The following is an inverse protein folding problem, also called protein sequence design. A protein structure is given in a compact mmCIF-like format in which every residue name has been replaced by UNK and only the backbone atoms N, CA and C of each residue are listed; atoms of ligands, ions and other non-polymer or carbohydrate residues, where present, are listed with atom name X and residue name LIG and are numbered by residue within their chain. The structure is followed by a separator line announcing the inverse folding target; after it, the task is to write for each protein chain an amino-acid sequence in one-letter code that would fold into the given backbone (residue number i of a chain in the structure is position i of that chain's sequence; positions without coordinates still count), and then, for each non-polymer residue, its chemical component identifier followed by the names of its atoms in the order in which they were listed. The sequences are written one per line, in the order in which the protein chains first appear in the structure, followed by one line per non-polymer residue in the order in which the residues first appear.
data_IF_961288245147
#
_entry.id   IF_961288245147
#
_cell.length_a   1.000
_cell.length_b   1.000
_cell.length_c   1.000
_cell.angle_alpha   90.00
_cell.angle_beta   90.00
_cell.angle_gamma   90.00
#
_symmetry.space_group_name_H-M   'P 1'
#
loop_
_entity.id
_entity.type
_entity.pdbx_description
1 polymer ?
#
# COMPACT_ATOMS: atom_id res chain seq x y z
N UNK A 1 11.79 50.46 -59.77
CA UNK A 1 11.70 49.12 -60.44
C UNK A 1 12.60 48.26 -59.69
N UNK A 2 12.04 47.37 -59.32
CA UNK A 2 12.26 45.93 -58.42
C UNK A 2 11.83 46.30 -57.01
N UNK A 3 10.44 45.45 -56.56
CA UNK A 3 10.01 44.30 -55.71
C UNK A 3 11.32 43.66 -54.90
N UNK A 4 10.71 43.39 -53.41
CA UNK A 4 9.71 42.81 -53.16
C UNK A 4 9.81 42.15 -51.92
N UNK A 5 9.12 42.09 -50.87
CA UNK A 5 9.26 41.68 -49.23
C UNK A 5 7.97 41.03 -49.30
N UNK A 6 8.38 39.64 -49.24
CA UNK A 6 7.85 38.46 -48.78
C UNK A 6 8.04 38.15 -46.95
N UNK A 7 7.72 38.70 -46.12
CA UNK A 7 7.39 37.57 -45.02
C UNK A 7 6.90 36.82 -44.42
N UNK A 8 7.14 35.64 -44.94
CA UNK A 8 6.28 34.56 -44.81
C UNK A 8 6.11 34.14 -43.11
N UNK A 9 5.53 34.86 -42.67
CA UNK A 9 5.07 33.99 -41.08
C UNK A 9 4.94 32.52 -40.94
N UNK A 10 5.34 31.91 -40.50
CA UNK A 10 5.24 30.37 -40.27
C UNK A 10 4.52 30.17 -38.72
N UNK A 11 3.37 30.16 -38.79
CA UNK A 11 2.81 29.95 -37.65
C UNK A 11 2.83 28.49 -37.28
N UNK A 12 4.12 28.03 -36.59
CA UNK A 12 3.67 26.55 -36.42
C UNK A 12 2.96 26.02 -34.80
N UNK A 13 2.05 25.17 -35.32
CA UNK A 13 1.23 24.86 -35.07
C UNK A 13 1.39 23.38 -34.35
N UNK A 14 1.76 23.59 -32.63
CA UNK A 14 2.13 22.73 -31.74
C UNK A 14 1.09 21.97 -31.45
N UNK A 15 0.37 21.10 -31.82
CA UNK A 15 -0.35 19.89 -31.45
C UNK A 15 -0.12 19.32 -30.34
N UNK A 16 -0.27 20.10 -29.24
CA UNK A 16 0.16 19.62 -28.16
C UNK A 16 -0.84 18.05 -27.81
N UNK A 17 0.00 17.13 -27.92
CA UNK A 17 -0.66 15.83 -27.48
C UNK A 17 -0.70 15.80 -25.96
N UNK A 18 -1.78 16.25 -25.02
CA UNK A 18 -1.99 15.64 -24.01
C UNK A 18 -2.25 14.09 -23.80
N UNK A 19 -1.15 13.54 -23.58
CA UNK A 19 -1.56 12.27 -23.06
C UNK A 19 -2.31 12.29 -21.91
N UNK A 20 -3.75 12.07 -22.25
CA UNK A 20 -4.51 11.66 -20.85
C UNK A 20 -4.31 10.07 -20.15
N UNK A 21 -3.50 10.39 -18.91
CA UNK A 21 -3.10 9.48 -18.00
C UNK A 21 -4.04 8.36 -18.16
N UNK A 22 -3.80 7.02 -18.42
CA UNK A 22 -4.99 6.34 -18.36
C UNK A 22 -5.33 5.67 -16.67
N UNK A 23 -5.96 6.36 -15.94
CA UNK A 23 -6.37 6.07 -15.10
C UNK A 23 -6.96 4.77 -15.13
N UNK A 24 -6.59 3.50 -14.77
CA UNK A 24 -6.64 2.22 -14.23
C UNK A 24 -8.26 2.15 -13.72
N UNK A 25 -9.51 1.72 -14.23
CA UNK A 25 -10.90 2.24 -13.74
C UNK A 25 -11.30 1.30 -12.78
N UNK A 26 -9.83 0.26 -11.99
CA UNK A 26 -10.23 -0.19 -11.02
C UNK A 26 -9.10 -0.33 -9.64
N UNK A 27 -9.43 -0.83 -8.75
CA UNK A 27 -8.49 -0.66 -7.93
C UNK A 27 -7.13 -1.30 -8.08
N UNK A 28 -6.15 -1.11 -7.88
CA UNK A 28 -4.99 -1.50 -8.59
C UNK A 28 -4.16 -2.08 -7.36
N UNK A 29 -3.35 -3.02 -7.31
CA UNK A 29 -2.16 -3.33 -6.23
C UNK A 29 -0.98 -2.50 -6.07
N UNK A 30 -0.89 -1.80 -5.76
CA UNK A 30 0.56 -0.95 -5.43
C UNK A 30 1.45 -1.18 -4.91
N UNK A 31 1.49 -2.99 -4.28
CA UNK A 31 2.76 -2.83 -3.39
C UNK A 31 2.24 -4.68 -2.59
N UNK A 32 2.86 -4.84 -2.47
CA UNK A 32 2.85 -6.21 -1.60
C UNK A 32 3.96 -6.71 -0.72
N UNK A 33 4.05 -7.05 0.57
CA UNK A 33 5.32 -7.41 1.54
C UNK A 33 4.92 -8.43 2.51
N UNK A 34 5.41 -9.06 2.65
CA UNK A 34 5.59 -10.14 3.71
C UNK A 34 6.08 -9.75 5.31
N UNK A 35 6.87 -10.49 5.83
CA UNK A 35 8.05 -10.26 7.58
C UNK A 35 9.24 -9.42 7.31
N UNK A 36 8.80 -8.24 6.71
CA UNK A 36 10.13 -7.37 6.40
C UNK A 36 10.63 -6.43 7.82
N UNK A 37 11.85 -6.14 7.74
CA UNK A 37 12.22 -4.85 8.89
C UNK A 37 11.55 -3.77 8.53
N UNK A 38 11.35 -3.00 9.78
CA UNK A 38 10.96 -1.76 9.71
C UNK A 38 11.13 -0.66 8.96
N UNK A 39 12.66 -0.46 8.48
CA UNK A 39 13.25 0.40 7.45
C UNK A 39 12.48 0.17 6.19
N UNK A 40 12.27 -1.02 6.11
CA UNK A 40 11.83 -1.61 4.49
C UNK A 40 10.15 -1.04 4.65
N UNK A 41 9.43 -1.55 5.93
CA UNK A 41 8.03 -1.12 5.91
C UNK A 41 7.95 0.48 5.76
N UNK A 42 8.48 1.11 5.98
CA UNK A 42 8.55 2.40 6.21
C UNK A 42 8.60 3.11 5.10
N UNK A 43 9.98 2.93 4.35
CA UNK A 43 10.26 3.08 2.95
C UNK A 43 8.82 2.69 1.83
N UNK A 44 8.18 1.87 2.02
CA UNK A 44 7.46 1.03 1.46
C UNK A 44 6.19 1.88 1.43
N UNK A 45 5.52 2.08 3.14
CA UNK A 45 4.87 2.82 2.95
C UNK A 45 5.04 4.12 2.86
N UNK A 46 6.21 4.54 2.62
CA UNK A 46 6.54 6.51 1.84
C UNK A 46 6.17 6.39 0.74
N UNK A 47 6.72 5.54 0.08
CA UNK A 47 6.30 5.50 -1.52
C UNK A 47 4.76 5.45 -1.73
N UNK A 48 3.62 4.23 -1.15
CA UNK A 48 2.51 4.46 -1.06
C UNK A 48 1.78 5.50 -0.76
N UNK A 49 2.57 6.79 -0.05
CA UNK A 49 2.00 7.89 0.32
C UNK A 49 1.72 8.77 -0.31
N UNK A 50 3.07 9.25 -1.08
CA UNK A 50 3.53 9.46 -2.08
C UNK A 50 2.31 9.51 -3.15
N UNK A 51 2.13 8.25 -4.00
CA UNK A 51 1.32 7.73 -4.49
C UNK A 51 -0.31 8.47 -4.38
N UNK A 52 -0.55 8.40 -3.09
CA UNK A 52 -1.50 8.52 -2.90
C UNK A 52 -2.31 10.33 -2.64
N UNK A 53 -0.72 10.95 -2.60
CA UNK A 53 -1.07 12.54 -2.28
C UNK A 53 -0.98 12.81 -3.97
N UNK A 54 -0.40 12.19 -4.94
CA UNK A 54 -0.75 12.12 -6.49
C UNK A 54 -1.57 11.98 -6.73
N UNK A 55 -2.68 11.02 -6.05
CA UNK A 55 -3.99 11.08 -6.37
C UNK A 55 -5.00 11.02 -5.01
N UNK A 56 -5.15 12.35 -5.22
CA UNK A 56 -5.92 12.78 -4.22
C UNK A 56 -7.49 12.37 -3.78
N UNK A 57 -8.07 11.95 -4.69
CA UNK A 57 -9.38 11.39 -4.79
C UNK A 57 -9.10 10.05 -4.63
N UNK A 58 -8.16 9.52 -4.59
CA UNK A 58 -8.03 7.91 -4.41
C UNK A 58 -8.33 7.74 -2.79
N UNK A 59 -8.45 6.25 -2.44
CA UNK A 59 -8.39 5.49 -0.90
C UNK A 59 -7.14 4.40 -1.47
N UNK A 60 -6.17 4.62 -0.19
CA UNK A 60 -5.21 3.83 -0.05
C UNK A 60 -6.13 2.61 0.62
N UNK A 61 -5.92 1.19 0.55
CA UNK A 61 -6.39 0.02 1.37
C UNK A 61 -5.54 -0.81 1.40
N UNK A 62 -5.34 -1.34 2.58
CA UNK A 62 -4.03 -2.34 3.60
C UNK A 62 -4.93 -3.58 3.39
N UNK A 63 -4.34 -4.84 2.74
CA UNK A 63 -5.03 -5.73 3.69
C UNK A 63 -3.79 -6.68 3.89
N UNK A 64 -4.61 -6.96 5.39
CA UNK A 64 -3.27 -7.87 5.76
C UNK A 64 -3.80 -9.50 6.30
N UNK A 65 -2.76 -10.46 6.00
CA UNK A 65 -3.61 -11.64 6.14
C UNK A 65 -2.63 -11.89 7.42
N UNK A 66 -3.17 -13.19 7.98
CA UNK A 66 -2.16 -13.59 8.98
C UNK A 66 -2.03 -14.85 8.29
N UNK A 67 -0.36 -15.14 8.44
CA UNK A 67 0.26 -16.03 8.85
C UNK A 67 -0.06 -17.40 9.68
N UNK A 68 -0.11 -18.17 8.91
CA UNK A 68 0.18 -19.31 9.69
C UNK A 68 1.98 -19.61 10.29
N UNK A 69 2.48 -18.87 9.48
CA UNK A 69 3.70 -18.87 10.18
C UNK A 69 3.92 -17.16 10.30
N UNK A 70 4.93 -16.88 11.12
CA UNK A 70 5.56 -15.84 11.29
C UNK A 70 7.03 -15.95 11.14
N UNK A 71 8.21 -15.12 10.71
CA UNK A 71 9.26 -14.83 10.55
C UNK A 71 9.58 -12.93 10.87
N UNK A 72 10.78 -12.80 11.72
CA UNK A 72 11.08 -11.09 11.82
C UNK A 72 12.24 -11.36 11.31
N UNK A 73 12.83 -9.87 10.48
CA UNK A 73 14.03 -9.73 9.94
C UNK A 73 15.11 -10.18 10.77
N UNK A 74 14.77 -9.86 12.19
CA UNK A 74 15.80 -10.12 13.39
C UNK A 74 15.60 -11.75 13.39
N UNK A 75 14.81 -12.70 13.37
CA UNK A 75 14.51 -13.96 13.78
C UNK A 75 14.07 -14.67 12.55
N UNK A 76 14.96 -15.54 11.20
CA UNK A 76 14.42 -16.33 10.40
C UNK A 76 13.50 -17.34 10.49
N UNK A 77 13.69 -17.85 12.07
CA UNK A 77 13.03 -18.78 12.28
C UNK A 77 11.46 -18.93 12.45
N UNK A 78 10.77 -19.58 11.21
CA UNK A 78 9.42 -19.75 11.31
C UNK A 78 8.88 -19.86 13.06
N UNK A 79 7.74 -19.27 13.26
CA UNK A 79 7.21 -19.22 14.80
C UNK A 79 5.43 -19.09 14.46
N UNK A 80 5.30 -19.92 15.51
CA UNK A 80 3.30 -19.99 15.27
C UNK A 80 3.14 -18.63 16.20
N UNK A 81 2.18 -17.60 15.38
CA UNK A 81 1.46 -16.66 15.62
C UNK A 81 0.72 -16.84 17.61
N UNK A 82 0.37 -15.63 17.39
CA UNK A 82 -0.37 -15.20 18.77
C UNK A 82 -1.75 -14.96 18.28
N UNK A 83 -2.83 -14.89 19.12
CA UNK A 83 -3.84 -14.51 18.43
C UNK A 83 -3.68 -12.91 18.83
N UNK A 84 -3.85 -12.16 17.75
CA UNK A 84 -4.26 -10.60 17.94
C UNK A 84 -2.41 -10.38 17.00
N UNK A 85 -1.80 -11.15 16.87
CA UNK A 85 -0.33 -10.46 16.17
C UNK A 85 -0.55 -9.81 14.68
N UNK A 86 -1.17 -10.49 14.31
CA UNK A 86 -1.04 -9.40 12.54
C UNK A 86 -1.98 -8.57 12.85
N UNK A 87 -3.15 -8.22 13.33
CA UNK A 87 -3.41 -7.17 14.21
C UNK A 87 -2.76 -6.02 14.14
N UNK A 88 -2.10 -6.26 15.19
CA UNK A 88 -1.10 -5.56 16.00
C UNK A 88 -0.17 -5.19 15.50
N UNK A 89 0.42 -6.01 14.29
CA UNK A 89 1.46 -5.69 13.56
C UNK A 89 0.97 -4.62 12.15
N UNK A 90 -0.45 -4.73 11.78
CA UNK A 90 -0.91 -3.84 10.93
C UNK A 90 -1.85 -2.68 11.73
N UNK A 91 -2.18 -2.53 12.75
CA UNK A 91 -2.54 -1.57 13.37
C UNK A 91 -1.61 -0.20 13.42
N UNK A 92 0.31 -0.83 13.15
CA UNK A 92 1.04 0.45 13.53
C UNK A 92 1.01 1.41 11.74
N UNK A 93 0.85 0.28 10.97
CA UNK A 93 0.68 1.28 9.04
C UNK A 93 -0.06 2.01 9.37
N UNK A 94 -1.33 2.43 9.38
CA UNK A 94 -2.25 3.50 9.46
C UNK A 94 -1.79 4.96 10.22
N UNK A 95 -1.37 4.80 11.47
CA UNK A 95 -0.89 5.61 12.06
C UNK A 95 0.81 6.58 11.51
N UNK A 96 1.35 5.29 11.38
CA UNK A 96 2.63 5.96 10.28
C UNK A 96 2.09 7.02 8.89
N UNK A 97 1.24 6.60 8.41
CA UNK A 97 0.39 7.30 7.31
C UNK A 97 -0.24 8.20 7.34
N UNK A 98 -0.88 8.24 8.56
CA UNK A 98 -1.37 9.36 8.88
C UNK A 98 -0.54 10.61 9.80
N UNK A 99 -0.07 10.11 10.91
CA UNK A 99 0.89 11.32 11.52
C UNK A 99 2.27 11.31 11.33
N UNK A 100 3.14 10.53 10.52
CA UNK A 100 4.28 10.63 9.71
C UNK A 100 4.47 11.55 8.05
N UNK A 101 3.45 10.91 8.02
CA UNK A 101 3.01 11.19 6.28
C UNK A 101 2.13 12.36 5.78
N UNK A 102 0.98 12.59 7.02
CA UNK A 102 0.63 13.30 6.95
C UNK A 102 -1.14 13.35 6.08
N UNK A 103 -0.85 12.14 6.06
CA UNK A 103 -2.46 11.44 5.08
C UNK A 103 -3.40 11.62 5.68
N UNK A 104 -4.96 12.51 5.49
CA UNK A 104 -5.61 12.24 5.81
C UNK A 104 -6.51 10.75 6.23
N UNK A 105 -7.02 10.49 7.64
CA UNK A 105 -7.10 8.95 8.66
C UNK A 105 -8.75 8.28 7.34
N UNK A 106 -9.33 9.20 7.13
CA UNK A 106 -10.47 9.20 5.82
C UNK A 106 -9.86 8.30 4.51
N UNK A 107 -8.82 8.60 3.98
CA UNK A 107 -8.16 8.30 2.97
C UNK A 107 -7.51 6.51 3.03
N UNK A 108 -7.08 6.15 4.14
CA UNK A 108 -6.41 4.80 4.51
C UNK A 108 -7.42 4.20 5.39
N UNK A 109 -7.72 2.92 4.76
CA UNK A 109 -8.69 1.73 4.97
C UNK A 109 -7.99 0.56 5.57
N UNK A 110 -7.75 0.16 6.38
CA UNK A 110 -7.43 -1.61 6.85
C UNK A 110 -8.70 -2.24 7.19
N UNK A 111 -8.35 -3.50 6.44
CA UNK A 111 -8.86 -4.56 6.03
C UNK A 111 -8.11 -6.17 6.93
N UNK A 112 -8.68 -6.91 7.74
CA UNK A 112 -8.21 -8.10 7.82
C UNK A 112 -8.87 -9.09 6.66
N UNK A 113 -7.77 -9.58 5.88
CA UNK A 113 -7.91 -10.51 4.59
C UNK A 113 -8.24 -11.95 4.80
N UNK A 114 -7.90 -12.48 6.22
CA UNK A 114 -7.86 -13.66 6.52
C UNK A 114 -6.71 -14.08 6.54
N UNK A 115 -6.62 -15.47 6.36
CA UNK A 115 -5.26 -16.41 6.40
C UNK A 115 -4.68 -16.51 5.48
N UNK A 116 -3.36 -16.69 5.30
CA UNK A 116 -2.43 -17.09 4.33
C UNK A 116 -0.74 -18.10 5.25
N UNK A 117 -0.40 -18.35 3.87
CA UNK A 117 0.75 -19.10 4.66
C UNK A 117 2.13 -18.41 5.71
N UNK A 118 2.10 -17.19 5.14
CA UNK A 118 2.75 -16.43 6.12
C UNK A 118 2.10 -15.05 6.39
N UNK A 119 2.81 -14.28 7.34
CA UNK A 119 2.12 -12.98 7.49
C UNK A 119 2.08 -11.56 6.32
N UNK A 120 1.20 -11.84 5.59
CA UNK A 120 1.18 -10.51 4.44
C UNK A 120 0.53 -9.08 4.25
N UNK A 121 1.71 -8.34 3.84
CA UNK A 121 0.23 -7.27 3.59
C UNK A 121 0.17 -6.69 2.42
N UNK A 122 -0.95 -6.39 1.70
CA UNK A 122 -1.29 -5.84 0.45
C UNK A 122 -1.61 -4.51 0.30
N UNK A 123 -0.89 -3.19 -0.52
CA UNK A 123 -1.21 -2.25 -0.33
C UNK A 123 -1.67 -1.59 -1.87
N UNK A 124 -3.35 -1.37 -1.89
CA UNK A 124 -3.92 -0.72 -2.98
C UNK A 124 -4.08 0.42 -3.04
N UNK A 125 -4.03 0.69 -4.13
CA UNK A 125 -4.49 2.25 -4.51
C UNK A 125 -6.28 1.89 -5.59
N UNK A 126 -7.30 2.74 -4.99
CA UNK A 126 -8.51 2.57 -5.19
C UNK A 126 -8.84 4.22 -5.46
N UNK A 127 -9.11 4.11 -6.75
CA UNK A 127 -9.57 5.63 -7.76
C UNK A 127 -10.92 6.00 -7.25
N UNK A 128 -11.38 6.82 -6.98
CA UNK A 128 -12.76 7.33 -7.01
C UNK A 128 -13.34 6.79 -8.16
N UNK A 129 -14.63 5.81 -7.25
CA UNK A 129 -16.31 5.09 -8.19
C UNK A 129 -15.40 3.86 -8.54
N UNK A 130 -14.06 3.35 -8.24
CA UNK A 130 -13.40 1.99 -8.63
C UNK A 130 -14.43 1.02 -7.48
N UNK A 131 -14.23 -0.36 -7.41
CA UNK A 131 -14.95 -0.96 -6.45
C UNK A 131 -13.59 -1.59 -6.00
N UNK A 132 -13.65 -1.36 -4.11
CA UNK A 132 -12.59 -1.76 -3.10
C UNK A 132 -11.85 -3.53 -3.72
N UNK A 133 -11.16 -3.66 -2.98
CA UNK A 133 -9.66 -4.99 -3.44
C UNK A 133 -10.09 -5.87 -2.40
N UNK A 134 -10.73 -7.09 -3.24
CA UNK A 134 -11.54 -8.72 -2.75
C UNK A 134 -10.01 -9.18 -2.05
N UNK A 135 -10.23 -9.37 -0.52
CA UNK A 135 -9.21 -10.27 0.31
C UNK A 135 -9.20 -11.87 -0.27
N UNK A 136 -8.22 -12.05 -0.51
CA UNK A 136 -8.23 -13.40 -1.07
C UNK A 136 -7.11 -13.92 -0.11
N UNK A 137 -7.59 -14.66 0.98
CA UNK A 137 -6.96 -15.73 1.81
C UNK A 137 -7.20 -16.89 1.25
N UNK A 138 -5.88 -17.85 1.61
CA UNK A 138 -5.56 -18.86 0.83
C UNK A 138 -6.01 -20.15 1.93
N UNK A 139 -6.04 -19.54 3.53
CA UNK A 139 -5.98 -20.53 4.39
C UNK A 139 -7.53 -20.41 5.55
N UNK A 140 -7.95 -21.16 6.03
CA UNK A 140 -9.34 -21.06 6.45
C UNK A 140 -8.34 -21.44 7.88
N UNK A 141 -9.53 -20.58 8.92
CA UNK A 141 -9.30 -20.35 10.36
C UNK A 141 -9.09 -21.45 11.00
N UNK A 142 -9.84 -22.95 10.88
CA UNK A 142 -9.42 -24.02 11.72
C UNK A 142 -7.76 -24.62 11.45
N UNK A 143 -7.31 -24.18 10.36
CA UNK A 143 -6.06 -24.50 10.04
C UNK A 143 -4.95 -23.84 10.52
N UNK A 144 -5.48 -23.09 11.25
CA UNK A 144 -4.27 -21.68 12.19
C UNK A 144 -3.96 -22.32 13.20
N UNK A 145 -3.03 -22.61 13.81
CA UNK A 145 -2.44 -22.70 15.51
C UNK A 145 -1.87 -21.91 15.88
N UNK A 146 -2.36 -21.58 17.04
CA UNK A 146 -2.40 -19.68 17.72
C UNK A 146 -0.79 -21.10 19.04
N UNK A 147 0.21 -20.36 19.16
CA UNK A 147 0.72 -20.02 20.49
C UNK A 147 0.11 -19.43 21.74
N UNK A 148 0.52 -19.54 23.06
CA UNK A 148 -0.04 -18.93 24.11
C UNK A 148 0.91 -17.49 24.14
N UNK A 149 0.34 -16.55 25.17
CA UNK A 149 0.40 -15.26 25.39
C UNK A 149 -0.26 -14.43 24.26
N UNK A 150 0.22 -13.03 24.84
CA UNK A 150 0.02 -11.88 24.15
C UNK A 150 1.39 -11.27 23.34
N UNK A 151 1.05 -10.71 22.37
CA UNK A 151 2.23 -9.60 21.45
C UNK A 151 2.32 -8.62 22.36
N UNK A 152 4.15 -8.48 23.06
CA UNK A 152 3.85 -7.30 23.34
C UNK A 152 4.06 -5.71 22.48
N UNK A 153 4.23 -4.72 22.77
CA UNK A 153 3.98 -3.60 21.97
C UNK A 153 5.82 -3.23 21.14
N UNK A 154 7.11 -3.99 22.02
CA UNK A 154 7.96 -4.16 21.68
C UNK A 154 8.23 -4.73 20.63
N UNK A 155 7.37 -6.17 20.30
CA UNK A 155 7.71 -7.04 19.35
C UNK A 155 7.13 -6.26 18.08
N UNK A 156 5.96 -5.91 17.96
CA UNK A 156 5.59 -5.35 17.09
C UNK A 156 5.61 -3.66 16.73
N UNK A 157 5.95 -3.33 17.43
CA UNK A 157 6.00 -1.49 16.94
C UNK A 157 7.67 -1.71 16.00
N UNK A 158 7.69 -0.89 15.16
CA UNK A 158 8.68 0.17 14.77
C UNK A 158 9.14 0.95 15.59
N UNK A 159 10.50 0.49 16.38
CA UNK A 159 10.80 1.79 17.16
C UNK A 159 12.09 2.57 16.47
N UNK A 160 11.76 3.56 16.84
CA UNK A 160 12.27 4.83 16.31
C UNK A 160 13.86 4.72 16.22
#
# INVERSE_FOLDING_TARGET
MKKLLLATAIFALTAGVTAMAQTSNGAREFDKFGSICCGDEKARLDNFAVNLQNEPEAQGYIIFYEGRRYSSCYNRRALIPRRGEATARAARMKPYLTEARGLDAKHVIIINGGYREEWTAELWIMPKGAEPPKPTPTLRAKDIKFRRGKIGKREYQCME
#
